data_IF_941238058393
#
_entry.id   IF_941238058393
#
_cell.length_a   1.000
_cell.length_b   1.000
_cell.length_c   1.000
_cell.angle_alpha   90.00
_cell.angle_beta   90.00
_cell.angle_gamma   90.00
#
_symmetry.space_group_name_H-M   'P 1'
#
loop_
_entity.id
_entity.type
_entity.pdbx_description
1 polymer ?
#
# COMPACT_ATOMS: atom_id res chain seq x y z
N UNK A 1 3.78 -6.65 3.39
CA UNK A 1 4.30 -7.43 4.53
C UNK A 1 3.53 -6.36 5.74
N UNK A 2 2.63 -6.98 6.55
CA UNK A 2 1.44 -6.38 7.54
C UNK A 2 2.24 -6.12 8.83
N UNK A 3 1.94 -5.47 9.54
CA UNK A 3 2.00 -4.79 11.68
C UNK A 3 0.34 -4.83 11.57
N UNK A 4 0.20 -5.94 12.33
CA UNK A 4 -0.85 -5.20 12.80
C UNK A 4 -0.85 -4.69 14.51
N UNK A 5 -1.76 -3.80 14.76
CA UNK A 5 -1.84 -3.05 15.92
C UNK A 5 -3.08 -3.19 16.96
N UNK A 6 -2.93 -2.90 18.10
CA UNK A 6 -3.91 -3.73 19.19
C UNK A 6 -5.35 -2.88 18.84
N UNK A 7 -5.39 -1.99 18.39
CA UNK A 7 -6.43 -0.53 18.26
C UNK A 7 -7.00 -0.53 16.90
N UNK A 8 -6.95 -1.32 15.96
CA UNK A 8 -7.31 -1.09 14.52
C UNK A 8 -6.46 -0.29 14.06
N UNK A 9 -5.39 0.21 14.00
CA UNK A 9 -4.55 0.74 13.13
C UNK A 9 -3.52 -0.01 12.32
N UNK A 10 -3.74 -1.16 11.46
CA UNK A 10 -3.41 -2.18 10.57
C UNK A 10 -2.45 -1.42 9.70
N UNK A 11 -1.09 -1.74 9.57
CA UNK A 11 -0.17 -0.94 8.37
C UNK A 11 0.16 -2.13 7.58
N UNK A 12 0.43 -1.59 6.29
CA UNK A 12 0.93 -2.60 5.29
C UNK A 12 1.88 -1.72 4.45
N UNK A 13 2.79 -2.78 3.77
CA UNK A 13 4.04 -1.97 3.05
C UNK A 13 4.26 -3.00 2.09
N UNK A 14 4.63 -2.43 0.66
CA UNK A 14 5.29 -3.14 0.16
C UNK A 14 6.34 -3.47 -0.10
N UNK A 15 7.75 -4.77 0.23
CA UNK A 15 9.42 -4.37 -0.35
C UNK A 15 9.80 -3.53 -1.21
N UNK A 16 8.60 -4.43 -2.42
CA UNK A 16 9.36 -4.28 -3.66
C UNK A 16 8.45 -2.11 -4.26
N UNK A 17 7.98 -1.72 -3.73
CA UNK A 17 7.61 -0.42 -3.28
C UNK A 17 8.37 0.48 -2.18
N UNK A 18 9.90 0.69 -2.46
CA UNK A 18 10.29 1.26 -1.13
C UNK A 18 9.75 2.55 -0.95
N UNK A 19 9.20 2.96 0.13
CA UNK A 19 8.57 3.61 1.16
C UNK A 19 7.02 4.06 0.80
N UNK A 20 6.49 3.09 0.22
CA UNK A 20 5.61 2.82 0.15
C UNK A 20 4.36 1.93 1.19
N UNK A 21 4.40 2.27 2.54
CA UNK A 21 3.63 2.59 3.87
C UNK A 21 2.14 2.76 3.53
N UNK A 22 1.20 2.23 3.61
CA UNK A 22 -0.33 2.36 4.29
C UNK A 22 -0.93 1.50 5.53
N UNK A 23 -1.81 2.49 5.85
CA UNK A 23 -2.60 2.28 7.30
C UNK A 23 -4.35 2.16 6.93
N UNK A 24 -4.54 1.15 7.72
CA UNK A 24 -6.04 1.22 7.70
C UNK A 24 -6.55 1.01 8.95
N UNK A 25 -7.82 1.33 9.26
CA UNK A 25 -8.75 0.54 10.55
C UNK A 25 -8.81 -0.93 10.63
N UNK A 26 -9.02 -1.30 9.55
CA UNK A 26 -8.89 -2.85 9.40
C UNK A 26 -7.51 -3.34 8.78
N UNK A 27 -7.61 -4.59 8.62
CA UNK A 27 -6.29 -5.19 7.58
C UNK A 27 -6.49 -5.12 6.79
N UNK A 28 -7.82 -5.60 6.10
CA UNK A 28 -8.73 -5.18 4.44
C UNK A 28 -8.15 -4.19 3.86
N UNK A 29 -8.74 -2.74 5.02
CA UNK A 29 -8.75 -1.81 4.44
C UNK A 29 -7.10 -1.24 4.06
N UNK A 30 -5.92 -1.65 5.43
CA UNK A 30 -4.56 -1.26 5.10
C UNK A 30 -3.85 -2.13 3.84
N UNK A 31 -4.58 -3.11 3.10
CA UNK A 31 -3.83 -3.91 2.20
C UNK A 31 -4.51 -3.11 0.79
N UNK A 32 -6.19 -3.05 0.59
CA UNK A 32 -6.67 -2.12 -0.19
C UNK A 32 -5.91 -0.79 -0.78
N UNK A 33 -5.76 0.03 0.67
CA UNK A 33 -5.19 1.36 0.58
C UNK A 33 -3.62 0.99 -0.61
N UNK A 34 -3.04 -0.04 -0.01
CA UNK A 34 -1.68 -0.22 -0.40
C UNK A 34 -1.73 -0.50 -1.98
N UNK A 35 -2.65 -1.08 -1.85
CA UNK A 35 -3.09 -1.70 -3.69
C UNK A 35 -3.30 -0.93 -4.41
N UNK A 36 -3.92 -0.28 -4.12
CA UNK A 36 -4.22 1.05 -5.24
C UNK A 36 -3.25 1.86 -5.67
N UNK A 37 -2.20 1.98 -4.48
CA UNK A 37 -1.20 3.15 -4.59
C UNK A 37 -0.51 2.13 -5.37
N UNK A 38 -0.16 1.17 -5.36
CA UNK A 38 1.09 0.20 -6.18
C UNK A 38 0.32 0.23 -7.58
N UNK A 39 -0.85 0.24 -7.65
CA UNK A 39 -1.51 0.32 -9.21
C UNK A 39 -1.40 1.68 -10.22
N UNK A 40 -1.86 2.58 -9.28
CA UNK A 40 -1.48 4.12 -9.71
C UNK A 40 -0.17 4.06 -9.79
N UNK A 41 0.92 3.85 -9.19
CA UNK A 41 2.18 3.86 -9.22
C UNK A 41 2.85 3.07 -10.81
N UNK A 42 2.12 1.59 -11.05
CA UNK A 42 2.50 1.05 -12.41
C UNK A 42 2.00 1.79 -13.71
N UNK A 43 0.65 2.26 -13.39
CA UNK A 43 0.38 3.31 -14.33
C UNK A 43 1.30 4.80 -14.63
N UNK A 44 1.93 4.77 -13.73
CA UNK A 44 2.53 6.05 -14.05
C UNK A 44 4.08 5.76 -14.84
N UNK A 45 4.44 4.65 -14.65
CA UNK A 45 5.38 4.15 -14.89
C UNK A 45 5.34 4.26 -15.94
N UNK A 46 4.17 3.24 -16.62
CA UNK A 46 3.85 2.89 -18.03
C UNK A 46 3.44 4.18 -18.75
N UNK A 47 2.94 4.98 -18.14
CA UNK A 47 2.66 6.21 -19.13
C UNK A 47 3.84 7.00 -19.37
N UNK A 48 4.55 7.63 -18.48
CA UNK A 48 6.14 7.97 -18.63
C UNK A 48 6.95 6.96 -19.40
N UNK A 49 6.65 6.43 -20.44
CA UNK A 49 7.60 5.89 -21.61
C UNK A 49 6.96 6.19 -22.77
N UNK A 50 6.75 7.85 -22.81
CA UNK A 50 6.93 8.19 -24.06
C UNK A 50 7.95 9.07 -24.40
#
# INVERSE_FOLDING_TARGET
MLAKEKNGNDHAFCPFFQGCLSQGDTFEEAIANITEIVKLYIEILLSRVC
#
